data_IF_985134118018
#
_entry.id   IF_985134118018
#
_cell.length_a   1.000
_cell.length_b   1.000
_cell.length_c   1.000
_cell.angle_alpha   90.00
_cell.angle_beta   90.00
_cell.angle_gamma   90.00
#
_symmetry.space_group_name_H-M   'P 1'
#
loop_
_entity.id
_entity.type
_entity.pdbx_description
1 polymer ?
#
# COMPACT_ATOMS: atom_id res chain seq x y z
N UNK A 1 6.34 -13.75 8.08
CA UNK A 1 7.42 -13.33 6.88
C UNK A 1 6.35 -13.06 5.43
N UNK A 2 7.15 -12.01 4.73
CA UNK A 2 6.61 -11.39 3.56
C UNK A 2 7.34 -11.83 2.76
N UNK A 3 6.04 -12.30 1.75
CA UNK A 3 6.80 -12.96 0.37
C UNK A 3 6.35 -11.66 -0.83
N UNK A 4 7.84 -11.24 -1.21
CA UNK A 4 8.28 -10.54 -2.10
C UNK A 4 7.25 -10.19 -3.38
N UNK A 5 7.79 -11.53 -3.89
CA UNK A 5 6.35 -12.18 -5.28
C UNK A 5 5.54 -11.79 -5.28
N UNK A 6 4.06 -12.42 -4.10
CA UNK A 6 2.91 -12.08 -3.25
C UNK A 6 2.65 -10.56 -3.55
N UNK A 7 3.44 -9.98 -2.92
CA UNK A 7 3.42 -8.29 -2.52
C UNK A 7 3.63 -7.96 -3.78
N UNK A 8 3.96 -8.28 -4.95
CA UNK A 8 4.37 -7.44 -6.32
C UNK A 8 3.43 -7.77 -6.99
N UNK A 9 2.32 -9.21 -6.89
CA UNK A 9 1.41 -9.28 -7.59
C UNK A 9 0.12 -8.71 -7.07
N UNK A 10 0.12 -8.78 -5.84
CA UNK A 10 -1.27 -7.73 -5.44
C UNK A 10 -0.91 -5.99 -5.52
N UNK A 11 0.10 -5.58 -5.47
CA UNK A 11 0.75 -4.65 -6.09
C UNK A 11 0.21 -4.02 -7.06
N UNK A 12 0.56 -4.99 -8.26
CA UNK A 12 0.10 -4.93 -9.54
C UNK A 12 -0.83 -4.89 -9.33
N UNK A 13 -1.86 -5.72 -9.13
CA UNK A 13 -3.61 -5.42 -8.97
C UNK A 13 -4.27 -3.72 -8.26
N UNK A 14 -3.71 -3.82 -7.16
CA UNK A 14 -3.81 -2.34 -6.47
C UNK A 14 -3.36 -1.43 -7.45
N UNK A 15 -2.15 -1.14 -8.14
CA UNK A 15 -2.44 0.03 -8.92
C UNK A 15 -3.40 -0.06 -10.10
N UNK A 16 -3.98 -1.35 -10.86
CA UNK A 16 -4.55 -1.34 -11.76
C UNK A 16 -6.31 -1.03 -11.50
N UNK A 17 -6.54 -1.47 -9.78
CA UNK A 17 -7.98 -0.67 -9.15
C UNK A 17 -7.46 0.81 -9.37
N UNK A 18 -6.21 1.37 -8.72
CA UNK A 18 -6.39 2.93 -8.64
C UNK A 18 -6.17 3.39 -10.07
N UNK A 19 -5.75 2.95 -11.00
CA UNK A 19 -5.67 3.54 -12.37
C UNK A 19 -7.31 3.77 -12.90
N UNK A 20 -8.12 2.68 -12.77
CA UNK A 20 -9.26 2.74 -13.11
C UNK A 20 -10.51 3.49 -12.26
N UNK A 21 -10.44 3.56 -11.01
CA UNK A 21 -11.11 4.48 -10.29
C UNK A 21 -10.60 5.89 -10.30
N UNK A 22 -9.51 6.20 -9.81
CA UNK A 22 -8.92 7.34 -9.48
C UNK A 22 -8.20 8.12 -10.90
N UNK A 23 -6.95 7.11 -11.01
CA UNK A 23 -6.51 7.47 -12.86
C UNK A 23 -4.90 7.22 -12.68
N UNK A 24 -4.24 7.30 -13.91
CA UNK A 24 -3.20 6.92 -14.48
C UNK A 24 -1.97 7.76 -12.91
N UNK A 25 -2.28 8.95 -12.42
CA UNK A 25 -1.46 9.59 -12.15
C UNK A 25 -1.11 8.80 -10.16
N UNK A 26 -2.58 8.40 -10.46
CA UNK A 26 -2.71 8.06 -8.47
C UNK A 26 -1.83 6.90 -9.05
N UNK A 27 -2.48 5.79 -10.19
CA UNK A 27 -1.54 4.76 -10.18
C UNK A 27 -0.24 4.83 -10.34
N UNK A 28 0.33 5.74 -10.25
CA UNK A 28 2.16 6.05 -10.39
C UNK A 28 2.58 6.37 -8.84
N UNK A 29 1.72 7.07 -8.28
CA UNK A 29 2.27 7.39 -7.32
C UNK A 29 2.19 6.47 -5.86
N UNK A 30 1.21 5.52 -6.08
CA UNK A 30 0.71 4.68 -4.87
C UNK A 30 1.89 2.98 -5.43
N UNK A 31 2.57 3.62 -6.50
CA UNK A 31 3.93 2.37 -6.74
C UNK A 31 4.89 2.99 -6.11
N UNK A 32 5.56 4.06 -6.41
CA UNK A 32 6.57 4.96 -6.06
C UNK A 32 6.61 4.71 -4.38
N UNK A 33 5.17 4.97 -4.08
CA UNK A 33 4.92 4.79 -2.54
C UNK A 33 5.21 3.42 -1.87
N UNK A 34 4.73 2.46 -2.22
CA UNK A 34 4.80 0.82 -1.69
C UNK A 34 6.29 0.82 -1.92
N UNK A 35 7.18 1.12 -3.17
CA UNK A 35 8.48 1.12 -3.33
C UNK A 35 9.21 1.16 -1.92
N UNK A 36 8.92 2.85 -1.93
CA UNK A 36 9.64 3.24 -1.06
C UNK A 36 9.68 2.81 0.71
N UNK A 37 8.35 2.24 0.94
CA UNK A 37 8.37 1.57 2.15
C UNK A 37 8.78 0.18 2.08
N UNK A 38 9.04 -0.76 0.80
CA UNK A 38 9.69 -1.52 1.04
C UNK A 38 11.00 -1.28 1.02
N UNK A 39 11.98 -0.03 0.50
CA UNK A 39 13.32 -0.04 0.70
C UNK A 39 13.39 0.72 2.44
N UNK A 40 12.47 0.89 2.36
CA UNK A 40 12.31 1.48 4.28
C UNK A 40 12.29 -0.16 4.99
N UNK A 41 11.94 -0.98 5.04
CA UNK A 41 11.42 -2.16 5.48
C UNK A 41 12.76 -3.16 5.72
N UNK A 42 13.50 -2.96 4.11
CA UNK A 42 14.73 -3.73 3.85
C UNK A 42 16.08 -2.88 4.55
N UNK A 43 15.74 -1.60 5.26
CA UNK A 43 16.51 -0.89 5.67
C UNK A 43 15.80 0.18 6.69
N UNK A 44 15.55 -0.24 8.25
CA UNK A 44 14.64 0.38 9.31
C UNK A 44 15.60 1.52 9.94
N UNK A 45 16.93 2.34 9.37
CA UNK A 45 17.28 3.14 9.49
C UNK A 45 16.89 4.34 8.73
N UNK A 46 15.96 3.96 7.64
CA UNK A 46 15.22 5.05 7.19
C UNK A 46 13.96 5.15 7.48
N UNK A 47 13.46 4.91 8.48
CA UNK A 47 11.62 4.80 9.03
C UNK A 47 11.30 5.84 9.29
N UNK A 48 12.22 6.67 9.71
CA UNK A 48 11.99 8.33 10.42
C UNK A 48 11.65 9.17 9.56
N UNK A 49 12.12 9.38 8.05
CA UNK A 49 12.26 10.53 7.64
C UNK A 49 11.39 10.07 5.94
N UNK A 50 10.39 8.65 5.46
CA UNK A 50 9.51 8.27 4.44
C UNK A 50 8.64 7.23 5.27
N UNK A 51 9.00 6.67 6.20
CA UNK A 51 7.75 5.73 6.17
C UNK A 51 6.23 6.11 6.70
N UNK A 52 6.24 7.42 7.43
CA UNK A 52 4.84 7.99 7.96
C UNK A 52 3.80 8.39 7.17
N UNK A 53 4.44 9.26 6.09
CA UNK A 53 3.76 10.15 4.51
C UNK A 53 3.39 9.00 3.96
N UNK A 54 4.40 8.14 3.70
CA UNK A 54 3.86 6.77 2.55
C UNK A 54 2.52 5.75 2.94
N UNK A 55 2.78 5.40 4.48
CA UNK A 55 1.36 5.09 4.69
C UNK A 55 0.27 5.46 4.91
N UNK A 56 0.50 7.28 5.46
CA UNK A 56 -0.71 7.87 5.07
C UNK A 56 -1.47 8.38 3.63
N UNK A 57 -0.34 7.88 2.46
CA UNK A 57 -0.77 8.52 1.17
C UNK A 57 -1.54 6.97 0.70
N UNK A 58 -1.14 6.03 0.86
CA UNK A 58 -1.33 4.74 1.50
C UNK A 58 -2.94 4.04 1.60
N UNK A 59 -2.92 4.74 2.63
CA UNK A 59 -4.54 4.96 3.38
C UNK A 59 -5.30 5.65 2.55
N UNK A 60 -5.19 6.74 2.05
CA UNK A 60 -5.64 8.21 2.01
C UNK A 60 -6.12 7.24 0.32
N UNK A 61 -5.39 6.39 -0.44
CA UNK A 61 -5.80 6.24 -1.79
C UNK A 61 -6.84 4.63 -1.40
N UNK A 62 -6.87 4.05 -0.50
CA UNK A 62 -7.74 3.40 0.08
C UNK A 62 -9.40 3.61 0.36
N UNK A 63 -8.99 4.84 1.00
CA UNK A 63 -10.23 5.71 1.26
C UNK A 63 -10.84 6.36 0.21
N UNK A 64 -10.03 6.37 -0.69
CA UNK A 64 -10.57 6.86 -1.87
C UNK A 64 -11.81 6.43 -2.84
N UNK A 65 -10.80 5.55 -3.17
CA UNK A 65 -11.04 3.93 -3.37
C UNK A 65 -12.50 3.25 -3.26
N UNK A 66 -12.55 3.85 -1.53
CA UNK A 66 -13.95 2.92 -0.79
C UNK A 66 -14.99 3.91 -1.24
N UNK A 67 -14.36 5.21 -1.06
CA UNK A 67 -15.74 6.38 -1.54
C UNK A 67 -16.19 6.36 -3.33
N UNK A 68 -15.70 5.54 -3.56
CA UNK A 68 -16.09 5.59 -5.23
C UNK A 68 -16.56 4.32 -5.82
N UNK A 69 -16.53 3.22 -5.26
CA UNK A 69 -17.09 2.23 -5.04
C UNK A 69 -17.69 1.41 -4.67
N UNK A 70 -18.54 0.58 -5.01
CA UNK A 70 -19.59 -0.44 -4.28
C UNK A 70 -19.01 -0.87 -3.38
N UNK A 71 -19.85 -1.38 -1.90
CA UNK A 71 -18.75 -1.75 -0.68
C UNK A 71 -18.50 -3.38 -1.00
N UNK A 72 -19.36 -3.95 -1.87
CA UNK A 72 -18.44 -5.54 -2.08
C UNK A 72 -17.62 -5.50 -3.45
N UNK A 73 -17.04 -4.88 -4.07
CA UNK A 73 -16.73 -4.20 -4.90
C UNK A 73 -14.91 -4.33 -4.03
N UNK A 74 -15.15 -3.19 -2.81
CA UNK A 74 -13.52 -2.73 -2.17
C UNK A 74 -13.71 -4.16 -1.17
N UNK A 75 -14.48 -4.71 -0.55
CA UNK A 75 -14.72 -5.57 0.16
C UNK A 75 -13.46 -6.85 -0.91
N UNK A 76 -14.05 -6.53 -2.17
CA UNK A 76 -13.34 -7.70 -3.18
C UNK A 76 -11.68 -7.37 -3.03
N UNK A 77 -11.61 -5.98 -3.38
CA UNK A 77 -10.47 -5.02 -3.05
C UNK A 77 -9.69 -5.84 -2.05
N UNK A 78 -10.11 -5.53 -0.66
CA UNK A 78 -8.80 -5.92 0.24
C UNK A 78 -9.05 -7.04 0.22
N UNK A 79 -9.86 -8.10 -0.10
CA UNK A 79 -9.18 -9.85 -0.27
C UNK A 79 -7.83 -9.84 -0.77
N UNK A 80 -8.21 -9.24 -2.18
CA UNK A 80 -6.79 -9.46 -2.77
C UNK A 80 -5.35 -8.58 -2.69
N UNK A 81 -5.41 -8.15 -1.92
CA UNK A 81 -4.34 -7.64 -1.20
C UNK A 81 -4.05 -7.78 0.58
N UNK A 82 -3.91 -8.97 1.03
CA UNK A 82 -3.77 -8.97 2.33
C UNK A 82 -2.33 -9.24 2.55
N UNK A 83 -1.66 -9.51 1.67
CA UNK A 83 -0.11 -8.97 1.88
C UNK A 83 0.69 -7.96 2.01
N UNK A 84 0.02 -6.80 1.25
CA UNK A 84 0.02 -5.41 1.41
C UNK A 84 -0.58 -5.30 2.75
N UNK A 85 -1.89 -5.66 3.16
CA UNK A 85 -2.20 -5.04 4.64
C UNK A 85 -1.22 -5.29 5.58
N UNK A 86 -0.55 -6.82 5.65
CA UNK A 86 -0.01 -7.06 6.49
C UNK A 86 1.82 -6.57 6.63
N UNK A 87 2.14 -6.60 5.50
CA UNK A 87 3.15 -5.67 5.25
C UNK A 87 2.92 -3.93 6.03
N UNK A 88 1.79 -3.44 5.88
CA UNK A 88 1.99 -1.72 6.50
C UNK A 88 1.79 -1.67 7.68
N UNK A 89 0.74 -3.10 8.49
CA UNK A 89 0.59 -3.46 9.58
C UNK A 89 2.54 -3.81 10.42
N UNK A 90 2.92 -4.43 9.59
CA UNK A 90 4.41 -4.15 10.14
C UNK A 90 4.96 -3.17 10.05
N UNK A 91 5.09 -2.53 9.31
CA UNK A 91 6.09 -1.28 9.02
C UNK A 91 5.86 -0.35 10.23
N UNK A 92 4.35 0.07 10.27
CA UNK A 92 3.70 0.54 11.56
C UNK A 92 4.27 -0.23 13.08
N UNK A 93 4.09 -1.50 13.09
CA UNK A 93 4.49 -1.96 14.30
C UNK A 93 6.15 -1.74 14.71
N UNK A 94 6.79 -1.99 13.51
CA UNK A 94 8.52 -1.38 13.77
C UNK A 94 8.57 -0.55 13.72
N UNK A 95 7.64 0.56 13.32
CA UNK A 95 8.41 2.19 13.55
C UNK A 95 7.64 2.96 15.02
N UNK A 96 6.32 2.29 15.23
CA UNK A 96 6.45 2.10 17.27
C UNK A 96 7.42 1.94 18.01
N UNK A 97 8.29 1.02 18.09
CA UNK A 97 9.60 0.27 18.56
C UNK A 97 10.50 0.97 18.45
N UNK A 98 10.90 1.76 16.92
CA UNK A 98 12.43 2.57 16.77
C UNK A 98 12.11 3.63 17.47
#
# INVERSE_FOLDING_TARGET
MINLEVLRIELNYLQQVIKDVIGCKASGEIAETIELLVLCFLNPKNYDTYCLSNLQTIEQYLNQIQNKIEPSKYQLLLNNIPTIKTFLEKVKLEMSIS
#
